data_IF_988505117692
#
_entry.id   IF_988505117692
#
_cell.length_a   1.000
_cell.length_b   1.000
_cell.length_c   1.000
_cell.angle_alpha   90.00
_cell.angle_beta   90.00
_cell.angle_gamma   90.00
#
_symmetry.space_group_name_H-M   'P 1'
#
loop_
_entity.id
_entity.type
_entity.pdbx_description
1 polymer ?
#
# COMPACT_ATOMS: atom_id res chain seq x y z
N UNK A 1 12.52 10.18 4.70
CA UNK A 1 11.39 10.44 5.10
C UNK A 1 9.94 10.63 4.56
N UNK A 2 8.94 10.12 5.47
CA UNK A 2 7.79 10.00 4.29
C UNK A 2 7.40 11.32 3.75
N UNK A 3 6.66 10.94 2.70
CA UNK A 3 6.30 12.20 1.60
C UNK A 3 5.38 12.94 2.45
N UNK A 4 5.78 14.35 2.36
CA UNK A 4 5.03 15.70 2.78
C UNK A 4 3.69 15.90 2.06
N UNK A 5 2.97 16.26 2.02
CA UNK A 5 1.52 16.97 2.11
C UNK A 5 1.43 17.03 0.17
N UNK A 6 2.43 17.43 -0.07
CA UNK A 6 2.24 17.93 -1.54
C UNK A 6 2.79 16.99 -2.25
N UNK A 7 4.23 16.10 -1.80
CA UNK A 7 4.28 14.83 -2.66
C UNK A 7 3.64 13.75 -2.61
N UNK A 8 2.95 13.72 -1.80
CA UNK A 8 2.00 12.50 -1.47
C UNK A 8 0.43 12.41 -2.50
N UNK A 9 0.38 13.75 -2.41
CA UNK A 9 -1.02 14.65 -3.24
C UNK A 9 -0.33 13.90 -4.85
N UNK A 10 1.04 14.58 -4.93
CA UNK A 10 1.34 14.21 -6.54
C UNK A 10 1.35 12.89 -6.89
N UNK A 11 1.75 11.67 -5.98
CA UNK A 11 1.78 10.63 -5.62
C UNK A 11 0.16 9.68 -6.45
N UNK A 12 -0.72 10.37 -5.45
CA UNK A 12 -1.83 10.04 -5.27
C UNK A 12 -2.76 10.35 -6.99
N UNK A 13 -2.71 11.62 -7.44
CA UNK A 13 -2.53 12.05 -8.71
C UNK A 13 -1.67 11.40 -9.93
N UNK A 14 -0.70 10.78 -9.87
CA UNK A 14 -0.08 9.55 -10.78
C UNK A 14 -0.84 8.84 -10.81
N UNK A 15 -1.21 7.95 -9.64
CA UNK A 15 -1.82 6.92 -9.70
C UNK A 15 -2.93 6.85 -9.77
N UNK A 16 -3.77 7.35 -10.06
CA UNK A 16 -4.93 7.79 -10.55
C UNK A 16 -5.45 8.75 -11.68
N UNK A 17 -4.02 9.18 -12.49
CA UNK A 17 -4.42 9.86 -13.88
C UNK A 17 -3.29 9.17 -15.16
N UNK A 18 -2.71 8.23 -14.61
CA UNK A 18 -1.35 7.65 -15.84
C UNK A 18 -1.55 6.64 -15.40
N UNK A 19 -2.72 5.75 -15.30
CA UNK A 19 -2.70 4.18 -14.98
C UNK A 19 -2.73 2.89 -15.42
N UNK A 20 -3.62 3.91 -16.99
CA UNK A 20 -3.69 3.20 -18.53
C UNK A 20 -2.44 3.61 -19.13
N UNK A 21 -1.57 4.57 -19.03
CA UNK A 21 -0.35 4.54 -19.51
C UNK A 21 0.39 3.00 -19.19
N UNK A 22 1.15 2.51 -20.32
CA UNK A 22 1.73 1.31 -20.01
C UNK A 22 3.31 1.76 -19.55
N UNK A 23 3.29 2.74 -20.05
CA UNK A 23 5.09 3.21 -19.07
C UNK A 23 4.94 3.58 -18.05
N UNK A 24 3.61 4.10 -17.58
CA UNK A 24 3.59 4.26 -15.75
C UNK A 24 2.91 3.40 -15.02
N UNK A 25 2.40 2.34 -15.82
CA UNK A 25 1.40 1.16 -15.03
C UNK A 25 2.65 0.40 -14.45
N UNK A 26 3.89 0.10 -14.35
CA UNK A 26 4.66 -0.98 -13.42
C UNK A 26 4.97 -0.31 -12.93
N UNK A 27 5.23 1.44 -12.75
CA UNK A 27 5.75 2.14 -12.13
C UNK A 27 4.57 2.34 -10.53
N UNK A 28 3.66 2.31 -11.20
CA UNK A 28 2.51 2.41 -10.11
C UNK A 28 2.48 1.14 -9.07
N UNK A 29 2.13 0.01 -10.35
CA UNK A 29 2.03 -0.99 -9.53
C UNK A 29 3.10 -1.68 -8.56
N UNK A 30 4.62 -1.00 -8.30
CA UNK A 30 5.68 -1.26 -7.65
C UNK A 30 5.14 0.01 -6.39
N UNK A 31 4.70 1.39 -6.83
CA UNK A 31 4.05 1.79 -5.51
C UNK A 31 3.31 1.85 -4.56
N UNK A 32 2.33 1.02 -5.30
CA UNK A 32 0.90 0.51 -5.02
C UNK A 32 1.38 -0.72 -4.11
N UNK A 33 2.68 -1.17 -4.39
CA UNK A 33 3.32 -2.69 -3.19
C UNK A 33 4.14 -2.02 -2.03
N UNK A 34 4.18 -0.66 -1.69
CA UNK A 34 4.64 -0.33 -0.95
C UNK A 34 3.62 -0.36 0.41
N UNK A 35 4.44 0.15 1.69
CA UNK A 35 3.96 0.72 3.03
C UNK A 35 3.39 1.76 2.48
N UNK A 36 2.14 2.19 3.53
CA UNK A 36 1.52 3.61 3.43
C UNK A 36 2.44 4.22 4.35
N UNK A 37 2.91 3.87 5.30
CA UNK A 37 3.78 4.91 5.85
C UNK A 37 5.02 5.81 5.25
N UNK A 38 5.53 5.41 4.14
CA UNK A 38 6.11 6.88 3.48
C UNK A 38 4.81 7.88 3.03
N UNK A 39 4.06 7.82 3.69
CA UNK A 39 2.82 8.83 3.54
C UNK A 39 3.04 9.61 4.62
N UNK A 40 3.15 11.01 4.96
CA UNK A 40 3.23 11.87 6.33
C UNK A 40 1.39 11.72 6.66
N UNK A 41 0.64 12.27 5.51
CA UNK A 41 -0.26 13.08 5.88
C UNK A 41 -1.52 11.16 6.09
N UNK A 42 -2.36 11.26 6.87
CA UNK A 42 -3.25 10.76 7.46
C UNK A 42 -3.78 10.66 6.54
N UNK A 43 -4.46 11.41 6.01
CA UNK A 43 -5.93 11.49 4.84
C UNK A 43 -4.97 10.85 3.62
N UNK A 44 -3.79 10.99 2.84
CA UNK A 44 -3.33 10.45 2.10
C UNK A 44 -3.36 9.12 2.24
N UNK A 45 -2.49 8.26 3.26
CA UNK A 45 -2.95 7.35 3.31
C UNK A 45 -3.77 6.41 3.69
N UNK A 46 -5.03 6.80 4.01
CA UNK A 46 -5.85 6.12 4.02
C UNK A 46 -6.71 6.29 2.52
N UNK A 47 -6.47 7.44 1.66
CA UNK A 47 -6.53 7.12 0.03
C UNK A 47 -5.69 6.26 -0.63
N UNK A 48 -4.34 6.26 -0.01
CA UNK A 48 -3.69 4.97 -0.55
C UNK A 48 -3.44 3.78 -0.64
N UNK A 49 -4.21 3.47 0.57
CA UNK A 49 -4.58 2.13 1.01
C UNK A 49 -6.02 1.92 0.40
N UNK A 50 -6.67 2.47 0.19
CA UNK A 50 -8.20 2.46 -0.57
C UNK A 50 -7.63 1.94 -2.51
N UNK A 51 -6.91 3.03 -2.99
CA UNK A 51 -6.42 2.98 -4.17
C UNK A 51 -5.60 1.42 -3.78
N UNK A 52 -4.89 1.20 -3.43
CA UNK A 52 -3.95 -0.50 -2.64
C UNK A 52 -4.83 -1.35 -3.14
N UNK A 53 -5.77 -1.67 -2.23
CA UNK A 53 -6.68 -2.74 -1.98
C UNK A 53 -7.76 -2.71 -3.24
N UNK A 54 -7.94 -1.77 -3.90
CA UNK A 54 -9.25 -1.54 -5.35
C UNK A 54 -8.37 -1.41 -6.23
N UNK A 55 -7.17 -1.35 -6.57
CA UNK A 55 -6.61 -1.97 -7.58
C UNK A 55 -5.50 -3.01 -7.76
N UNK A 56 -5.53 -3.66 -6.68
CA UNK A 56 -4.38 -4.92 -6.20
C UNK A 56 -6.03 -5.89 -6.42
N UNK A 57 -6.93 -5.56 -6.09
CA UNK A 57 -8.20 -6.31 -6.14
C UNK A 57 -8.45 -6.43 -7.71
N UNK A 58 -8.18 -5.39 -8.59
CA UNK A 58 -8.68 -5.61 -9.81
C UNK A 58 -7.54 -6.53 -10.33
N UNK A 59 -5.98 -6.39 -10.07
CA UNK A 59 -5.02 -7.39 -10.71
C UNK A 59 -5.39 -8.51 -10.33
N UNK A 60 -6.00 -9.00 -9.01
CA UNK A 60 -6.32 -10.53 -8.79
C UNK A 60 -7.32 -11.11 -9.70
N UNK A 61 -8.30 -10.01 -10.59
CA UNK A 61 -9.29 -10.44 -11.29
C UNK A 61 -8.85 -10.52 -12.56
N UNK A 62 -7.54 -9.93 -13.14
CA UNK A 62 -7.54 -10.28 -14.17
C UNK A 62 -6.94 -11.86 -14.90
N UNK A 63 -7.57 -12.72 -14.21
CA UNK A 63 -7.62 -14.26 -14.98
C UNK A 63 -8.63 -14.26 -16.10
N UNK A 64 -9.07 -13.03 -16.89
CA UNK A 64 -9.70 -12.33 -18.48
C UNK A 64 -8.98 -11.43 -19.07
N UNK A 65 -8.51 -11.98 -20.08
CA UNK A 65 -7.26 -10.38 -20.62
C UNK A 65 -8.37 -9.73 -21.17
N UNK A 66 -7.81 -8.21 -20.96
CA UNK A 66 -7.51 -7.30 -22.53
C UNK A 66 -9.10 -6.53 -22.48
N UNK A 67 -10.29 -6.79 -22.86
CA UNK A 67 -11.08 -5.89 -23.18
C UNK A 67 -11.89 -4.94 -21.95
N UNK A 68 -11.70 -5.49 -20.59
CA UNK A 68 -11.92 -4.56 -19.34
C UNK A 68 -10.69 -3.31 -19.12
N UNK A 69 -10.15 -3.93 -19.51
CA UNK A 69 -8.46 -3.04 -18.65
C UNK A 69 -7.95 -2.21 -19.86
N UNK A 70 -7.99 -2.47 -21.06
CA UNK A 70 -7.91 -1.09 -21.52
C UNK A 70 -8.62 0.17 -21.98
N UNK A 71 -8.46 0.91 -21.10
CA UNK A 71 -9.25 2.13 -21.37
C UNK A 71 -9.41 3.10 -19.89
N UNK A 72 -9.07 2.43 -18.57
CA UNK A 72 -8.90 2.93 -17.49
C UNK A 72 -10.12 2.92 -16.45
N UNK A 73 -11.20 1.96 -17.07
CA UNK A 73 -12.11 1.76 -16.23
C UNK A 73 -12.19 1.46 -14.99
N UNK A 74 -11.73 0.75 -14.50
CA UNK A 74 -11.37 0.38 -12.99
C UNK A 74 -10.45 1.42 -12.38
N UNK A 75 -9.81 2.03 -12.85
CA UNK A 75 -9.09 3.50 -11.89
C UNK A 75 -9.63 4.34 -11.97
N UNK A 76 -11.24 4.64 -13.16
CA UNK A 76 -12.16 5.29 -12.82
C UNK A 76 -13.26 4.94 -11.95
N UNK A 77 -13.54 3.82 -11.73
CA UNK A 77 -14.83 3.10 -10.86
C UNK A 77 -14.33 3.27 -9.20
N UNK A 78 -12.96 3.24 -9.56
CA UNK A 78 -12.20 3.06 -8.20
C UNK A 78 -12.27 4.76 -7.26
N UNK A 79 -12.17 5.77 -8.09
CA UNK A 79 -11.65 7.03 -8.18
C UNK A 79 -13.85 7.44 -7.83
N UNK A 80 -14.64 7.34 -8.97
CA UNK A 80 -15.64 7.59 -9.08
C UNK A 80 -16.63 7.10 -7.60
N UNK A 81 -16.46 5.83 -7.02
CA UNK A 81 -16.66 5.15 -5.94
C UNK A 81 -16.32 5.91 -4.75
N UNK A 82 -14.89 6.25 -4.86
CA UNK A 82 -14.42 6.88 -3.52
C UNK A 82 -15.01 8.59 -3.86
N UNK A 83 -15.18 9.25 -5.01
CA UNK A 83 -15.45 10.42 -4.85
C UNK A 83 -17.61 10.56 -4.47
N UNK A 84 -17.94 9.74 -5.08
CA UNK A 84 -19.44 9.31 -4.84
C UNK A 84 -19.25 9.06 -2.82
N UNK A 85 -18.58 8.31 -2.45
CA UNK A 85 -18.45 7.66 -1.34
C UNK A 85 -17.63 7.70 -0.54
N UNK A 86 -17.04 9.20 0.01
CA UNK A 86 -16.07 9.06 0.81
C UNK A 86 -15.73 8.20 1.97
N UNK A 87 -16.38 8.01 2.91
CA UNK A 87 -16.53 7.01 4.25
C UNK A 87 -16.13 5.96 3.66
N UNK A 88 -15.88 5.03 2.02
CA UNK A 88 -15.42 3.80 2.04
C UNK A 88 -14.19 4.09 1.87
N UNK A 89 -13.02 5.07 1.98
CA UNK A 89 -11.90 5.61 1.79
C UNK A 89 -11.70 5.46 3.78
N UNK A 90 -12.47 6.33 4.36
CA UNK A 90 -12.46 6.87 5.66
C UNK A 90 -13.25 7.55 6.10
N UNK A 91 -14.10 7.37 7.72
CA UNK A 91 -14.91 8.02 8.26
C UNK A 91 -15.01 9.23 8.19
N UNK A 92 -13.70 9.89 8.42
CA UNK A 92 -13.69 11.11 8.68
C UNK A 92 -13.44 12.25 7.19
N UNK A 93 -13.06 11.72 6.08
CA UNK A 93 -13.39 12.17 4.61
C UNK A 93 -14.32 12.76 4.06
N UNK A 94 -13.51 14.17 3.66
CA UNK A 94 -14.61 15.25 3.09
C UNK A 94 -14.90 14.74 1.50
N UNK A 95 -15.30 15.08 0.74
CA UNK A 95 -15.23 15.43 -0.73
C UNK A 95 -14.32 16.17 -1.26
N UNK A 96 -14.01 17.51 -0.83
CA UNK A 96 -12.78 18.09 -0.84
C UNK A 96 -11.69 17.46 -1.32
N UNK A 97 -11.25 16.06 -0.13
CA UNK A 97 -10.06 15.53 0.22
C UNK A 97 -9.72 14.68 -0.89
N UNK A 98 -10.74 14.80 -1.42
CA UNK A 98 -10.92 13.52 -2.67
C UNK A 98 -10.89 14.31 -3.99
N UNK A 99 -11.34 15.39 -4.20
CA UNK A 99 -11.77 15.99 -5.56
C UNK A 99 -10.51 16.10 -6.29
N UNK A 100 -9.23 16.04 -5.62
CA UNK A 100 -8.33 16.21 -6.84
C UNK A 100 -7.67 14.92 -7.91
N UNK A 101 -8.53 13.60 -6.96
CA UNK A 101 -8.01 12.43 -7.83
C UNK A 101 -8.07 12.07 -8.78
N UNK A 102 -7.61 11.49 -10.09
CA UNK A 102 -7.77 11.21 -11.14
C UNK A 102 -7.50 12.74 -11.88
N UNK A 103 -7.04 13.52 -11.57
CA UNK A 103 -6.15 15.07 -12.29
C UNK A 103 -4.99 14.74 -12.16
N UNK A 104 -4.11 14.83 -13.78
CA UNK A 104 -3.16 14.69 -13.43
C UNK A 104 -2.09 15.75 -13.12
N UNK A 105 -1.31 15.35 -12.59
CA UNK A 105 -0.34 15.94 -11.18
C UNK A 105 0.79 17.20 -12.32
N UNK A 106 1.00 16.84 -13.91
CA UNK A 106 1.69 17.75 -14.45
C UNK A 106 3.14 17.02 -15.00
N UNK A 107 4.11 17.42 -16.22
CA UNK A 107 4.61 17.72 -16.70
C UNK A 107 5.90 17.34 -15.92
N UNK A 108 6.01 18.20 -14.82
CA UNK A 108 7.05 17.86 -13.67
C UNK A 108 7.17 16.36 -13.45
N UNK A 109 6.30 15.80 -13.17
CA UNK A 109 6.07 14.50 -13.00
C UNK A 109 6.96 13.55 -13.97
N UNK A 110 7.89 13.40 -13.82
CA UNK A 110 8.71 12.75 -14.88
C UNK A 110 9.02 10.87 -13.70
N UNK A 111 9.91 10.52 -14.57
CA UNK A 111 10.48 9.16 -14.48
C UNK A 111 11.82 9.56 -13.22
N UNK A 112 12.39 10.67 -13.15
CA UNK A 112 13.59 11.17 -12.42
C UNK A 112 12.50 11.72 -11.16
N UNK A 113 11.28 12.01 -11.25
CA UNK A 113 10.71 12.67 -10.08
C UNK A 113 10.19 11.61 -9.48
N UNK A 114 9.63 10.08 -10.21
CA UNK A 114 9.27 9.01 -9.38
C UNK A 114 10.28 8.41 -8.66
N UNK A 115 11.74 8.48 -9.35
CA UNK A 115 12.87 7.69 -8.65
C UNK A 115 13.37 8.44 -7.19
N UNK A 116 13.21 9.68 -7.33
CA UNK A 116 13.39 11.04 -6.32
C UNK A 116 12.13 10.84 -5.06
N UNK A 117 11.36 10.55 -5.94
CA UNK A 117 10.23 10.29 -4.46
C UNK A 117 9.96 8.91 -3.80
N UNK A 118 10.50 8.37 -4.96
CA UNK A 118 11.22 6.75 -4.00
C UNK A 118 12.03 6.82 -3.08
N UNK A 119 12.98 7.74 -3.47
CA UNK A 119 14.18 7.85 -2.05
C UNK A 119 13.30 8.59 -1.38
N UNK A 120 12.68 9.33 -1.37
CA UNK A 120 12.73 10.16 0.05
C UNK A 120 11.03 8.91 0.95
N UNK A 121 10.29 8.10 0.02
CA UNK A 121 9.72 7.11 0.52
C UNK A 121 10.48 5.87 1.59
N UNK A 122 11.63 6.05 1.34
CA UNK A 122 12.59 4.89 1.87
C UNK A 122 13.53 5.60 2.90
N UNK A 123 13.68 6.82 3.01
CA UNK A 123 14.19 7.63 3.65
C UNK A 123 14.42 7.63 5.12
N UNK A 124 13.65 6.58 6.12
CA UNK A 124 13.43 6.86 7.07
C UNK A 124 14.14 5.44 7.34
N UNK A 125 15.35 5.30 7.73
CA UNK A 125 15.93 4.01 8.45
C UNK A 125 14.90 3.65 9.17
N UNK A 126 14.48 2.17 9.01
CA UNK A 126 13.88 1.46 9.78
C UNK A 126 14.19 2.18 11.52
N UNK A 127 13.61 2.33 12.39
CA UNK A 127 14.33 2.46 13.71
C UNK A 127 13.25 1.30 14.22
N UNK A 128 14.13 0.64 14.38
CA UNK A 128 14.26 -0.24 15.52
C UNK A 128 13.52 -0.44 16.80
N UNK A 129 12.34 -0.91 16.36
CA UNK A 129 11.36 -0.85 17.92
C UNK A 129 11.99 -1.44 18.75
N UNK A 130 12.82 -1.24 20.00
CA UNK A 130 12.98 -1.43 20.67
C UNK A 130 11.96 -2.51 21.30
N UNK A 131 12.38 -3.86 21.66
CA UNK A 131 11.03 -4.68 21.73
C UNK A 131 10.92 -4.12 23.55
N UNK A 132 9.37 -3.75 23.57
CA UNK A 132 8.66 -3.72 24.67
C UNK A 132 8.90 -4.88 25.55
N UNK A 133 9.95 -5.06 26.18
CA UNK A 133 10.18 -5.42 27.98
C UNK A 133 9.90 -6.87 27.61
N UNK A 134 10.95 -7.39 27.56
CA UNK A 134 10.42 -8.79 28.35
C UNK A 134 11.74 -8.18 30.09
N UNK A 135 10.55 -7.78 30.95
CA UNK A 135 11.01 -7.98 32.11
C UNK A 135 11.50 -9.43 33.07
N UNK A 136 11.98 -10.05 33.29
CA UNK A 136 12.51 -11.02 34.29
C UNK A 136 12.10 -11.60 34.70
N UNK A 137 12.28 -13.06 34.56
CA UNK A 137 11.74 -14.23 35.47
C UNK A 137 12.26 -15.41 35.77
N UNK A 138 13.69 -15.11 36.32
CA UNK A 138 14.54 -16.43 36.23
C UNK A 138 14.22 -17.40 37.43
N UNK A 139 13.64 -18.63 37.34
CA UNK A 139 13.96 -20.07 38.58
C UNK A 139 13.75 -21.32 37.50
N UNK A 140 15.33 -21.86 37.34
CA UNK A 140 16.16 -22.12 38.06
C UNK A 140 15.15 -24.13 37.93
N UNK A 141 15.79 -25.08 37.25
CA UNK A 141 16.33 -26.38 37.53
C UNK A 141 15.05 -27.00 37.70
N UNK A 142 15.21 -28.35 36.47
CA UNK A 142 15.13 -29.76 37.15
C UNK A 142 15.39 -30.39 35.87
N UNK A 143 16.49 -31.46 35.36
CA UNK A 143 16.37 -32.40 34.81
C UNK A 143 14.83 -33.14 34.38
N UNK A 144 14.47 -33.55 33.60
CA UNK A 144 14.34 -35.10 33.07
C UNK A 144 14.65 -35.50 31.89
N UNK A 145 15.60 -36.32 31.63
CA UNK A 145 15.77 -37.27 30.22
C UNK A 145 14.71 -38.48 30.24
N UNK A 146 13.97 -38.82 29.12
CA UNK A 146 13.97 -40.16 29.18
C UNK A 146 13.18 -39.90 27.41
N UNK A 147 14.07 -40.66 26.47
CA UNK A 147 13.74 -41.21 25.59
C UNK A 147 12.95 -42.55 25.74
N UNK A 148 11.94 -42.45 25.38
CA UNK A 148 11.70 -44.24 25.43
C UNK A 148 10.64 -44.37 24.37
N UNK A 149 10.82 -45.66 23.46
CA UNK A 149 10.18 -46.06 22.35
C UNK A 149 9.31 -46.60 22.67
N UNK A 150 8.06 -47.36 21.59
CA UNK A 150 7.78 -48.20 21.66
C UNK A 150 5.90 -47.92 21.56
N UNK A 151 5.34 -48.54 20.47
CA UNK A 151 4.45 -49.14 19.69
C UNK A 151 2.83 -49.30 20.28
N UNK A 152 2.16 -49.14 18.99
CA UNK A 152 1.28 -50.13 19.24
C UNK A 152 0.08 -49.36 18.07
N UNK A 153 -0.68 -50.22 16.77
CA UNK A 153 -0.70 -51.67 16.51
C UNK A 153 -0.82 -51.39 14.89
N UNK A 154 -0.52 -51.90 13.94
CA UNK A 154 -1.07 -52.59 12.80
C UNK A 154 -0.27 -53.56 11.92
N UNK A 155 -1.28 -54.71 11.92
CA UNK A 155 -0.96 -55.88 11.25
C UNK A 155 -0.18 -56.94 11.02
#
# INVERSE_FOLDING_TARGET
MALDAELGKKMLQLITSRYDDRHWRKKIEKTLSLPQSGVADPIQQQLFMYLKIGLKAYKSRRADPDAWIIGGYATKEVIDRAKFQPQLVGSDLKKEDIAFLGTDPGDDVTEGWWDEMLVQWFDVPEEEKPAEGEEEGKTDGTESAAATEEQSSKA
#
